data_IF_026996741288
#
_entry.id   IF_026996741288
#
_cell.length_a   1.000
_cell.length_b   1.000
_cell.length_c   1.000
_cell.angle_alpha   90.00
_cell.angle_beta   90.00
_cell.angle_gamma   90.00
#
_symmetry.space_group_name_H-M   'P 1'
#
loop_
_entity.id
_entity.type
_entity.pdbx_description
1 polymer ?
#
# COMPACT_ATOMS: atom_id res chain seq x y z
N UNK A 1 -17.87 13.54 13.54
CA UNK A 1 -16.90 13.39 12.14
C UNK A 1 -17.29 12.67 11.16
N UNK A 2 -17.58 12.86 10.07
CA UNK A 2 -17.68 12.37 8.71
C UNK A 2 -16.19 12.05 8.06
N UNK A 3 -16.44 10.48 7.95
CA UNK A 3 -15.27 10.15 6.98
C UNK A 3 -14.86 11.19 6.16
N UNK A 4 -13.35 11.08 5.73
CA UNK A 4 -12.91 11.66 4.71
C UNK A 4 -13.49 11.23 2.87
N UNK A 5 -14.16 11.62 2.30
CA UNK A 5 -14.64 11.18 0.84
C UNK A 5 -13.44 10.37 0.57
N UNK A 6 -13.50 8.91 0.21
CA UNK A 6 -12.55 8.05 -0.33
C UNK A 6 -12.58 8.19 -1.79
N UNK A 7 -11.61 9.57 -1.87
CA UNK A 7 -11.42 9.78 -3.58
C UNK A 7 -10.27 8.33 -3.87
N UNK A 8 -10.59 7.69 -4.23
CA UNK A 8 -10.24 6.74 -5.62
C UNK A 8 -10.40 7.72 -6.50
N UNK A 9 -9.04 8.38 -7.20
CA UNK A 9 -9.20 8.91 -8.39
C UNK A 9 -10.09 8.53 -9.14
N UNK A 10 -10.83 9.75 -10.39
CA UNK A 10 -11.71 9.18 -10.98
C UNK A 10 -10.95 7.66 -11.91
N UNK A 11 -11.66 6.93 -12.40
CA UNK A 11 -11.52 5.61 -13.08
C UNK A 11 -10.77 5.81 -14.15
N UNK A 12 -9.34 5.77 -14.92
CA UNK A 12 -8.64 5.94 -15.64
C UNK A 12 -9.68 5.09 -17.11
N UNK A 13 -10.29 6.25 -17.71
CA UNK A 13 -10.71 5.91 -18.90
C UNK A 13 -10.04 5.99 -20.07
N UNK A 14 -8.84 6.59 -20.31
CA UNK A 14 -7.81 6.32 -21.24
C UNK A 14 -7.19 4.88 -21.52
N UNK A 15 -7.39 3.96 -22.52
CA UNK A 15 -6.85 2.83 -22.91
C UNK A 15 -5.52 2.82 -22.79
N UNK A 16 -5.46 3.79 -23.19
CA UNK A 16 -3.65 3.55 -23.53
C UNK A 16 -2.77 3.61 -22.02
N UNK A 17 -2.84 3.73 -21.03
CA UNK A 17 -1.69 3.76 -19.89
C UNK A 17 -2.53 2.96 -18.47
N UNK A 18 -2.81 1.81 -18.02
CA UNK A 18 -3.21 0.89 -17.95
C UNK A 18 -1.92 1.37 -16.20
N UNK A 19 -0.65 2.23 -16.13
CA UNK A 19 -0.24 2.35 -14.94
C UNK A 19 0.88 1.30 -14.30
N UNK A 20 1.41 0.86 -13.45
CA UNK A 20 2.28 0.05 -13.23
C UNK A 20 1.46 -1.15 -13.17
N UNK A 21 0.11 -1.35 -13.44
CA UNK A 21 -0.53 -2.36 -12.63
C UNK A 21 -1.83 -2.62 -13.47
N UNK A 22 -1.74 -3.21 -14.89
CA UNK A 22 -3.00 -3.40 -15.41
C UNK A 22 -4.17 -4.22 -14.94
N UNK A 23 -5.31 -4.26 -15.15
CA UNK A 23 -6.37 -5.38 -14.61
C UNK A 23 -6.43 -6.59 -15.29
N UNK A 24 -5.23 -6.94 -15.77
CA UNK A 24 -5.03 -8.35 -15.73
C UNK A 24 -3.33 -8.69 -14.90
N UNK A 25 -3.14 -7.76 -13.94
CA UNK A 25 -1.86 -7.88 -13.15
C UNK A 25 -2.38 -9.22 -11.88
N UNK A 26 -1.62 -9.68 -11.22
CA UNK A 26 -1.73 -10.18 -9.81
C UNK A 26 -1.81 -9.13 -8.70
N UNK A 27 -0.94 -8.24 -8.95
CA UNK A 27 -1.27 -7.19 -8.03
C UNK A 27 -2.72 -6.23 -8.31
N UNK A 28 -3.03 -5.85 -9.54
CA UNK A 28 -4.27 -5.38 -9.48
C UNK A 28 -5.67 -6.30 -8.86
N UNK A 29 -5.19 -7.77 -9.18
CA UNK A 29 -6.18 -8.58 -8.92
C UNK A 29 -6.49 -8.94 -6.95
N UNK A 30 -5.48 -8.92 -6.63
CA UNK A 30 -5.43 -8.93 -5.50
C UNK A 30 -5.77 -7.51 -4.02
N UNK A 31 -5.27 -6.38 -5.01
CA UNK A 31 -5.76 -5.55 -4.22
C UNK A 31 -7.16 -4.86 -4.79
N UNK A 32 -7.57 -5.21 -5.55
CA UNK A 32 -9.18 -4.87 -5.67
C UNK A 32 -9.92 -6.14 -4.98
N UNK A 33 -9.73 -7.42 -4.16
CA UNK A 33 -10.50 -7.56 -3.52
C UNK A 33 -10.54 -6.82 -2.06
N UNK A 34 -11.96 -7.04 -1.54
CA UNK A 34 -12.04 -6.91 -0.34
C UNK A 34 -10.99 -7.45 0.93
N UNK A 35 -10.95 -8.31 0.93
CA UNK A 35 -9.84 -8.89 1.47
C UNK A 35 -8.92 -8.30 2.15
N UNK A 36 -8.47 -7.44 0.82
CA UNK A 36 -7.28 -6.46 0.75
C UNK A 36 -6.57 -5.96 2.10
N UNK A 37 -8.41 -5.36 2.47
CA UNK A 37 -8.26 -4.61 3.70
C UNK A 37 -7.43 -5.34 4.94
N UNK A 38 -7.92 -6.72 5.20
CA UNK A 38 -7.78 -7.59 6.38
C UNK A 38 -6.03 -7.83 5.71
N UNK A 39 -5.83 -7.94 4.55
CA UNK A 39 -4.01 -8.12 4.56
C UNK A 39 -3.56 -6.81 4.77
N UNK A 40 -3.73 -5.38 4.35
CA UNK A 40 -3.39 -4.49 5.14
C UNK A 40 -3.08 -3.80 6.44
N UNK A 41 -4.32 -4.88 7.24
CA UNK A 41 -4.37 -5.00 8.84
C UNK A 41 -3.43 -5.50 9.39
N UNK A 42 -2.88 -6.94 8.80
CA UNK A 42 -2.07 -7.45 8.88
C UNK A 42 -0.76 -7.25 8.99
N UNK A 43 -0.47 -6.11 7.54
CA UNK A 43 0.74 -5.90 7.47
C UNK A 43 1.05 -4.83 8.26
N UNK A 44 0.16 -3.81 9.17
CA UNK A 44 0.48 -3.55 10.24
C UNK A 44 1.03 -4.06 11.01
N UNK A 45 0.75 -5.07 11.61
CA UNK A 45 1.18 -5.61 12.69
C UNK A 45 2.55 -5.69 12.68
N UNK A 46 2.54 -6.95 11.39
CA UNK A 46 4.46 -7.05 11.07
C UNK A 46 5.06 -6.11 10.87
N UNK A 47 4.93 -4.82 10.08
CA UNK A 47 5.37 -3.51 10.03
C UNK A 47 6.00 -3.07 11.16
N UNK A 48 5.21 -2.98 12.66
CA UNK A 48 5.18 -2.76 14.00
C UNK A 48 6.37 -3.41 14.79
N UNK A 49 6.59 -4.71 14.08
CA UNK A 49 7.32 -5.97 14.71
C UNK A 49 8.85 -5.13 14.63
N UNK A 50 9.39 -4.41 13.34
CA UNK A 50 10.80 -4.15 13.58
C UNK A 50 10.52 -2.61 13.89
N UNK A 51 11.42 -2.51 15.42
CA UNK A 51 11.28 -1.26 16.25
C UNK A 51 12.01 -0.31 15.35
N UNK A 52 12.77 -0.03 14.43
CA UNK A 52 13.17 1.11 13.61
C UNK A 52 12.17 1.60 12.72
N UNK A 53 11.63 0.82 11.85
CA UNK A 53 10.59 1.23 10.88
C UNK A 53 9.45 1.65 12.07
N UNK A 54 8.84 0.84 12.74
CA UNK A 54 8.00 1.96 13.85
C UNK A 54 8.18 2.97 14.94
N UNK A 55 9.71 3.07 15.37
CA UNK A 55 10.14 4.37 15.48
C UNK A 55 10.09 5.53 14.67
N UNK A 56 10.24 5.49 13.46
CA UNK A 56 9.67 5.91 12.63
C UNK A 56 8.37 6.73 12.48
N UNK A 57 6.81 5.93 12.86
CA UNK A 57 5.83 6.52 12.63
C UNK A 57 4.93 6.65 14.23
N UNK A 58 6.45 6.56 14.96
CA UNK A 58 5.86 7.28 16.27
C UNK A 58 6.80 8.40 16.55
N UNK A 59 7.73 8.62 15.77
CA UNK A 59 7.97 10.13 15.82
C UNK A 59 7.81 10.84 15.30
N UNK A 60 7.03 10.59 14.35
CA UNK A 60 6.55 11.44 12.83
C UNK A 60 5.30 11.19 12.47
N UNK A 61 4.50 10.81 13.41
CA UNK A 61 2.81 10.43 12.96
C UNK A 61 2.03 10.50 14.48
N UNK A 62 0.90 11.21 14.14
CA UNK A 62 0.07 11.55 15.34
C UNK A 62 -0.70 10.39 15.20
N UNK A 63 -0.53 9.19 15.29
CA UNK A 63 -1.35 7.65 14.81
C UNK A 63 -1.71 7.61 15.90
N UNK A 64 -1.66 7.68 16.94
CA UNK A 64 -2.20 7.53 18.26
C UNK A 64 -4.11 8.79 18.04
N UNK A 65 -3.64 9.80 17.50
CA UNK A 65 -4.70 10.73 17.71
C UNK A 65 -5.48 10.45 16.57
N UNK A 66 -4.80 10.25 15.64
CA UNK A 66 -5.48 10.31 14.09
C UNK A 66 -5.58 8.60 13.70
N UNK A 67 -5.27 7.65 14.11
CA UNK A 67 -5.46 6.17 13.12
C UNK A 67 -6.05 6.03 12.02
N UNK A 68 -6.75 6.17 12.18
CA UNK A 68 -7.97 6.65 11.13
C UNK A 68 -7.49 7.09 9.62
N UNK A 69 -7.48 8.30 10.07
CA UNK A 69 -6.58 9.39 9.40
C UNK A 69 -4.93 9.04 8.60
N UNK A 70 -4.48 8.60 9.33
CA UNK A 70 -3.57 8.03 8.86
C UNK A 70 -3.43 6.75 7.92
N UNK A 71 -4.10 5.33 8.59
CA UNK A 71 -4.22 4.64 7.75
C UNK A 71 -5.38 4.90 6.07
N UNK A 72 -5.96 5.79 5.75
CA UNK A 72 -6.43 6.25 4.60
C UNK A 72 -5.62 7.08 4.02
N UNK A 73 -4.59 7.66 4.18
CA UNK A 73 -3.80 8.72 3.39
C UNK A 73 -1.99 6.87 2.75
N UNK A 74 -2.50 6.08 3.83
CA UNK A 74 -2.01 4.88 2.93
C UNK A 74 -2.52 4.33 2.02
N UNK A 75 -3.68 3.60 2.09
CA UNK A 75 -4.74 3.38 1.41
C UNK A 75 -4.76 4.15 0.13
N UNK A 76 -4.84 5.67 0.14
CA UNK A 76 -4.98 6.19 -0.87
C UNK A 76 -3.75 5.94 -2.15
N UNK A 77 -2.24 6.19 -1.46
CA UNK A 77 -1.10 5.95 -1.57
C UNK A 77 -0.95 4.49 -2.51
N UNK A 78 -1.49 3.69 -1.67
CA UNK A 78 -1.37 1.89 -2.42
C UNK A 78 -2.08 1.93 -3.39
N UNK A 79 -3.64 3.06 -3.14
CA UNK A 79 -4.17 2.67 -4.35
C UNK A 79 -4.27 3.53 -5.86
N UNK A 80 -3.44 4.20 -5.47
CA UNK A 80 -2.51 5.35 -6.39
C UNK A 80 -1.90 4.29 -7.57
N UNK A 81 -0.84 3.81 -6.95
CA UNK A 81 0.22 2.96 -7.09
C UNK A 81 -0.51 1.83 -7.40
N UNK A 82 -1.82 1.19 -7.44
CA UNK A 82 -2.17 0.08 -7.73
C UNK A 82 -2.90 -0.16 -8.90
N UNK A 83 -3.80 1.22 -9.18
CA UNK A 83 -4.59 1.56 -9.95
C UNK A 83 -4.82 2.79 -11.14
N UNK A 84 -3.87 3.77 -10.92
CA UNK A 84 -3.41 5.06 -11.18
C UNK A 84 -2.67 5.08 -12.45
N UNK A 85 -2.54 5.91 -13.03
CA UNK A 85 -1.94 6.21 -14.29
C UNK A 85 0.00 5.96 -14.01
N UNK A 86 0.48 5.88 -14.75
CA UNK A 86 1.88 5.74 -14.53
C UNK A 86 2.23 7.33 -14.23
N UNK A 87 2.14 8.10 -14.79
CA UNK A 87 2.35 9.24 -13.89
C UNK A 87 1.77 9.70 -12.60
N UNK A 88 0.89 9.54 -12.23
CA UNK A 88 0.34 9.85 -10.64
C UNK A 88 1.23 8.73 -9.94
N UNK A 89 1.38 7.60 -10.29
CA UNK A 89 2.35 6.64 -9.84
C UNK A 89 3.71 7.13 -9.27
N UNK A 90 3.89 7.62 -10.28
CA UNK A 90 5.56 8.47 -10.17
C UNK A 90 5.27 9.35 -9.35
N UNK A 91 4.36 10.42 -9.61
CA UNK A 91 4.50 11.77 -8.75
C UNK A 91 4.14 11.60 -6.87
N UNK A 92 3.56 10.26 -6.87
CA UNK A 92 3.22 9.98 -5.93
C UNK A 92 4.51 9.15 -4.86
N UNK A 93 4.82 8.69 -5.46
CA UNK A 93 6.04 7.56 -4.98
C UNK A 93 7.50 8.70 -4.91
N UNK A 94 7.43 9.71 -5.67
CA UNK A 94 8.61 10.66 -5.44
C UNK A 94 8.30 11.61 -4.02
N UNK A 95 7.23 11.68 -4.10
CA UNK A 95 6.61 12.51 -2.92
C UNK A 95 7.21 11.62 -1.67
N UNK A 96 6.36 10.22 -1.37
CA UNK A 96 6.72 9.32 -0.50
C UNK A 96 8.01 9.11 -0.36
N UNK A 97 8.85 8.83 -1.33
CA UNK A 97 10.36 8.92 -1.17
C UNK A 97 11.33 10.74 -0.97
N UNK A 98 10.75 11.28 -1.30
CA UNK A 98 11.44 12.91 -0.88
C UNK A 98 11.02 12.97 1.14
N UNK A 99 10.08 12.74 1.41
CA UNK A 99 9.81 12.65 2.56
C UNK A 99 10.20 11.68 3.96
N UNK A 100 10.19 10.79 2.86
CA UNK A 100 11.28 9.20 3.90
C UNK A 100 12.78 9.79 3.56
N UNK A 101 13.36 10.39 2.49
CA UNK A 101 15.07 10.84 2.58
C UNK A 101 14.91 12.13 3.65
N UNK A 102 14.05 13.04 3.78
CA UNK A 102 14.17 13.89 4.76
C UNK A 102 14.08 13.76 6.27
N UNK A 103 13.48 12.45 6.30
CA UNK A 103 13.18 11.94 7.86
C UNK A 103 14.35 10.89 8.06
N UNK A 104 15.07 10.45 6.89
CA UNK A 104 15.82 9.15 7.62
C UNK A 104 15.30 7.74 7.75
N UNK A 105 13.76 7.74 7.01
CA UNK A 105 13.30 6.54 7.02
C UNK A 105 13.63 5.82 5.85
N UNK A 106 14.58 6.35 4.63
CA UNK A 106 14.72 5.66 3.19
C UNK A 106 15.93 4.21 3.43
N UNK A 107 16.32 3.89 4.75
CA UNK A 107 17.33 3.06 4.85
C UNK A 107 16.61 1.88 3.86
N UNK A 108 16.98 0.78 3.03
CA UNK A 108 17.05 0.13 2.20
C UNK A 108 16.24 -1.04 2.91
N UNK A 109 16.62 -1.88 4.08
CA UNK A 109 16.49 -2.75 4.58
C UNK A 109 15.03 -2.74 5.74
N UNK A 110 14.75 -1.43 5.88
CA UNK A 110 13.48 -0.82 6.86
C UNK A 110 12.68 -1.25 5.74
N UNK A 111 12.77 -0.39 4.17
CA UNK A 111 12.24 -0.29 2.57
C UNK A 111 11.83 -1.76 2.70
N UNK A 112 12.83 -2.59 2.56
CA UNK A 112 12.17 -4.11 2.49
C UNK A 112 11.71 -4.46 3.80
N UNK A 113 11.94 -4.47 4.49
CA UNK A 113 10.47 -4.79 5.85
C UNK A 113 9.90 -4.33 5.46
N UNK A 114 8.96 -3.40 5.40
CA UNK A 114 7.77 -2.60 4.84
C UNK A 114 7.26 -3.54 3.84
N UNK A 115 8.27 -3.09 2.74
CA UNK A 115 7.55 -3.84 1.63
C UNK A 115 6.73 -5.61 1.37
N UNK A 116 8.14 -6.03 2.26
CA UNK A 116 7.60 -7.70 2.18
C UNK A 116 6.49 -7.89 2.69
N UNK A 117 6.76 -7.27 4.00
CA UNK A 117 5.53 -7.18 5.04
C UNK A 117 4.46 -6.88 4.55
N UNK A 118 4.00 -6.16 3.57
CA UNK A 118 2.76 -5.75 2.65
C UNK A 118 2.65 -6.97 1.77
N UNK A 119 3.36 -6.85 1.42
CA UNK A 119 3.07 -8.03 0.05
C UNK A 119 2.94 -9.65 0.35
N UNK A 120 3.44 -9.83 1.29
CA UNK A 120 3.09 -11.15 1.83
C UNK A 120 1.66 -11.16 2.52
N UNK A 121 1.46 -10.31 3.27
CA UNK A 121 0.36 -10.17 3.86
C UNK A 121 -0.90 -10.24 3.02
N UNK A 122 -0.65 -9.62 1.86
CA UNK A 122 -1.76 -9.14 1.13
C UNK A 122 -1.84 -10.57 0.28
N UNK A 123 -0.92 -11.49 -0.09
CA UNK A 123 -1.07 -12.64 -0.77
C UNK A 123 -1.56 -13.81 0.09
N UNK A 124 -1.27 -13.96 1.18
CA UNK A 124 -1.34 -14.70 2.63
C UNK A 124 -3.21 -14.15 2.69
N UNK A 125 -3.61 -13.58 2.73
CA UNK A 125 -5.14 -13.48 2.90
C UNK A 125 -5.95 -13.37 1.85
N UNK A 126 -5.63 -13.28 0.52
CA UNK A 126 -5.92 -13.74 -0.61
C UNK A 126 -6.22 -15.38 -0.53
N UNK A 127 -4.80 -16.19 -0.42
CA UNK A 127 -5.32 -17.39 -0.28
C UNK A 127 -6.03 -18.06 0.53
N UNK A 128 -6.01 -17.28 1.46
CA UNK A 128 -6.88 -17.68 3.18
C UNK A 128 -8.13 -17.22 2.67
N UNK A 129 -8.53 -16.43 1.98
CA UNK A 129 -9.62 -15.73 1.53
C UNK A 129 -10.72 -17.05 0.51
N UNK A 130 -9.70 -17.74 -0.05
CA UNK A 130 -10.19 -18.72 -1.13
C UNK A 130 -9.80 -18.18 -2.36
N UNK A 131 -8.84 -17.18 -2.65
CA UNK A 131 -8.80 -16.84 -3.84
C UNK A 131 -7.62 -17.68 -4.70
N UNK A 132 -8.06 -18.02 -6.21
CA UNK A 132 -7.03 -19.36 -6.63
C UNK A 132 -6.25 -18.50 -7.53
N UNK A 133 -5.01 -18.98 -7.29
CA UNK A 133 -3.76 -18.45 -7.91
C UNK A 133 -3.27 -19.66 -7.82
N UNK A 134 -2.29 -19.60 -8.97
CA UNK A 134 -1.14 -20.50 -9.67
C UNK A 134 -0.38 -20.40 -8.66
N UNK A 135 0.92 -21.38 -8.69
CA UNK A 135 2.44 -20.81 -8.49
C UNK A 135 3.27 -19.65 -9.21
N UNK A 136 2.47 -19.59 -10.53
CA UNK A 136 3.65 -18.40 -11.57
C UNK A 136 2.67 -17.09 -10.52
N UNK A 137 1.40 -17.06 -10.28
CA UNK A 137 0.76 -16.12 -9.50
C UNK A 137 1.38 -15.80 -8.01
N UNK A 138 1.72 -16.36 -7.57
CA UNK A 138 2.95 -16.40 -6.07
C UNK A 138 4.25 -15.75 -5.90
N UNK A 139 4.52 -16.47 -7.24
CA UNK A 139 5.94 -16.34 -7.32
C UNK A 139 6.82 -14.56 -7.14
#
# INVERSE_FOLDING_TARGET
>A
MLAPELTFGEPNTNSNDEGYFGPGTITWKIHADVMAVIGGVRALFLQALEPKAFGGVQAHSRYREEPFGRLLRTAEYIGVISFGTKEEADRAAAKVRSMHRALNLDKPELLLWVHNGFTDSLLNIALRSGMKLSQEDQD
#
